data_IF_271047079098
#
_entry.id   IF_271047079098
#
_cell.length_a   1.000
_cell.length_b   1.000
_cell.length_c   1.000
_cell.angle_alpha   90.00
_cell.angle_beta   90.00
_cell.angle_gamma   90.00
#
_symmetry.space_group_name_H-M   'P 1'
#
loop_
_entity.id
_entity.type
_entity.pdbx_description
1 polymer ?
#
# COMPACT_ATOMS: atom_id res chain seq x y z
N UNK A 1 -15.68 -40.87 -100.83
CA UNK A 1 -16.25 -39.49 -100.27
C UNK A 1 -17.02 -39.84 -98.97
N UNK A 2 -17.32 -39.74 -97.94
CA UNK A 2 -18.13 -40.35 -96.99
C UNK A 2 -18.45 -38.89 -96.80
N UNK A 3 -19.96 -37.96 -96.97
CA UNK A 3 -20.32 -37.29 -96.18
C UNK A 3 -20.79 -37.54 -95.16
N UNK A 4 -21.09 -37.07 -94.48
CA UNK A 4 -21.91 -37.41 -92.98
C UNK A 4 -23.51 -37.10 -93.14
N UNK A 5 -23.86 -37.45 -92.09
CA UNK A 5 -25.57 -37.97 -92.24
C UNK A 5 -26.06 -36.77 -91.14
N UNK A 6 -27.00 -36.45 -91.77
CA UNK A 6 -27.55 -34.87 -91.33
C UNK A 6 -28.55 -35.12 -90.11
N UNK A 7 -29.10 -36.18 -90.31
CA UNK A 7 -30.05 -36.64 -88.67
C UNK A 7 -29.90 -37.86 -87.94
N UNK A 8 -30.47 -37.69 -87.07
CA UNK A 8 -30.77 -38.73 -86.04
C UNK A 8 -31.73 -40.29 -87.09
N UNK A 9 -32.62 -40.13 -87.59
CA UNK A 9 -33.41 -40.80 -88.53
C UNK A 9 -32.76 -41.23 -89.54
N UNK A 10 -31.66 -40.34 -90.49
CA UNK A 10 -30.80 -40.85 -91.38
C UNK A 10 -29.79 -42.51 -90.57
N UNK A 11 -29.63 -41.67 -89.78
CA UNK A 11 -28.41 -42.73 -89.02
C UNK A 11 -29.45 -44.00 -88.32
N UNK A 12 -30.48 -44.32 -88.31
CA UNK A 12 -31.57 -45.14 -87.93
C UNK A 12 -31.71 -45.80 -88.64
N UNK A 13 -32.52 -45.04 -90.03
CA UNK A 13 -32.73 -46.09 -91.41
C UNK A 13 -30.87 -46.67 -91.83
N UNK A 14 -30.04 -46.20 -92.05
CA UNK A 14 -28.93 -46.90 -92.17
C UNK A 14 -28.73 -47.59 -91.66
N UNK A 15 -28.68 -47.48 -90.19
CA UNK A 15 -28.20 -48.79 -89.33
C UNK A 15 -29.14 -50.16 -89.41
N UNK A 16 -30.39 -49.65 -89.35
CA UNK A 16 -31.63 -50.91 -89.93
C UNK A 16 -31.61 -51.95 -91.29
N UNK A 17 -31.03 -50.90 -92.26
CA UNK A 17 -31.06 -51.20 -93.14
C UNK A 17 -30.21 -52.56 -93.68
N UNK A 18 -28.71 -51.90 -92.65
CA UNK A 18 -27.76 -52.56 -92.79
C UNK A 18 -28.27 -54.30 -91.74
N UNK A 19 -28.88 -53.94 -90.47
CA UNK A 19 -29.22 -55.09 -89.84
C UNK A 19 -30.34 -56.09 -89.64
N UNK A 20 -31.08 -55.52 -90.69
CA UNK A 20 -32.73 -55.84 -90.94
C UNK A 20 -33.14 -56.56 -89.56
N UNK A 21 -33.54 -55.51 -88.78
CA UNK A 21 -34.23 -55.79 -87.34
C UNK A 21 -33.11 -55.83 -86.11
N UNK A 22 -32.88 -54.92 -85.15
CA UNK A 22 -32.46 -54.49 -83.95
C UNK A 22 -33.27 -53.92 -82.91
N UNK A 23 -32.85 -54.10 -81.44
CA UNK A 23 -33.54 -53.99 -80.43
C UNK A 23 -32.88 -52.23 -80.34
N UNK A 24 -33.73 -51.59 -79.40
CA UNK A 24 -33.13 -50.03 -79.02
C UNK A 24 -32.03 -50.12 -78.42
N UNK A 25 -31.66 -51.36 -77.34
CA UNK A 25 -30.54 -51.57 -76.85
C UNK A 25 -29.80 -51.61 -77.32
N UNK A 26 -29.63 -52.24 -79.00
CA UNK A 26 -28.45 -52.43 -79.40
C UNK A 26 -28.20 -51.49 -80.73
N UNK A 27 -29.38 -50.61 -81.13
CA UNK A 27 -29.26 -49.30 -81.86
C UNK A 27 -28.17 -48.09 -81.47
N UNK A 28 -28.25 -47.94 -80.00
CA UNK A 28 -27.83 -46.90 -79.36
C UNK A 28 -26.59 -47.00 -79.11
N UNK A 29 -25.57 -47.79 -78.98
CA UNK A 29 -24.29 -47.67 -78.83
C UNK A 29 -23.78 -47.42 -80.70
N UNK A 30 -24.50 -47.68 -81.15
CA UNK A 30 -24.00 -47.84 -83.12
C UNK A 30 -24.46 -46.00 -83.13
N UNK A 31 -25.83 -45.51 -82.43
CA UNK A 31 -26.19 -44.11 -82.66
C UNK A 31 -25.25 -43.23 -82.20
N UNK A 32 -24.97 -43.50 -80.57
CA UNK A 32 -23.99 -42.57 -79.71
C UNK A 32 -22.01 -42.66 -80.32
N UNK A 33 -21.81 -43.19 -80.76
CA UNK A 33 -20.52 -43.44 -82.02
C UNK A 33 -20.68 -42.49 -82.73
N UNK A 34 -21.54 -42.35 -83.99
CA UNK A 34 -22.01 -41.85 -84.73
C UNK A 34 -22.54 -39.97 -84.47
N UNK A 35 -23.11 -40.07 -83.55
CA UNK A 35 -24.03 -38.74 -83.64
C UNK A 35 -24.57 -39.06 -81.80
N UNK A 36 -24.65 -37.85 -81.21
CA UNK A 36 -24.69 -38.03 -79.66
C UNK A 36 -24.04 -38.54 -78.94
N UNK A 37 -22.30 -38.40 -79.01
CA UNK A 37 -21.44 -38.59 -78.49
C UNK A 37 -21.30 -38.20 -77.33
N UNK A 38 -22.24 -37.22 -76.73
CA UNK A 38 -21.73 -36.00 -75.57
C UNK A 38 -23.06 -36.84 -74.13
N UNK A 39 -23.61 -37.39 -74.81
CA UNK A 39 -25.31 -37.93 -74.38
C UNK A 39 -24.57 -39.54 -73.37
N UNK A 40 -25.34 -39.79 -72.21
CA UNK A 40 -25.08 -40.83 -71.83
C UNK A 40 -25.82 -41.67 -72.25
N UNK A 41 -25.56 -43.06 -71.91
CA UNK A 41 -25.97 -44.55 -72.71
C UNK A 41 -27.56 -44.45 -72.38
N UNK A 42 -27.90 -43.75 -71.18
CA UNK A 42 -29.69 -43.86 -70.95
C UNK A 42 -30.33 -42.78 -72.07
N UNK A 43 -29.85 -41.69 -71.92
CA UNK A 43 -30.76 -40.25 -72.38
C UNK A 43 -30.14 -40.89 -74.28
N UNK A 44 -28.91 -41.13 -74.41
CA UNK A 44 -29.27 -42.35 -76.04
C UNK A 44 -30.26 -43.30 -76.46
N UNK A 45 -30.68 -43.76 -75.29
CA UNK A 45 -31.49 -45.01 -75.23
C UNK A 45 -33.06 -44.36 -75.83
N UNK A 46 -33.31 -43.47 -74.76
CA UNK A 46 -34.20 -42.82 -74.83
C UNK A 46 -34.77 -41.65 -76.52
N UNK A 47 -34.00 -41.16 -76.96
CA UNK A 47 -33.80 -40.62 -77.71
C UNK A 47 -34.14 -41.30 -79.11
N UNK A 48 -33.17 -42.67 -79.16
CA UNK A 48 -33.36 -43.54 -80.71
C UNK A 48 -34.83 -44.00 -80.09
N UNK A 49 -35.61 -44.09 -78.83
CA UNK A 49 -36.76 -44.81 -78.73
C UNK A 49 -37.87 -43.58 -79.34
N UNK A 50 -37.68 -42.06 -79.17
CA UNK A 50 -38.57 -41.54 -79.20
C UNK A 50 -38.35 -41.21 -80.85
N UNK A 51 -37.52 -40.90 -81.54
CA UNK A 51 -37.20 -40.99 -83.07
C UNK A 51 -37.69 -41.82 -83.74
N UNK A 52 -37.37 -43.28 -82.93
CA UNK A 52 -38.03 -44.71 -83.89
C UNK A 52 -40.17 -44.81 -84.21
N UNK A 53 -39.77 -44.02 -82.37
CA UNK A 53 -41.87 -44.19 -82.73
C UNK A 53 -42.27 -42.80 -83.60
N UNK A 54 -41.35 -41.49 -83.67
CA UNK A 54 -41.71 -40.77 -84.54
C UNK A 54 -41.55 -40.98 -85.86
N UNK A 55 -41.48 -41.50 -86.53
CA UNK A 55 -41.48 -41.15 -87.51
C UNK A 55 -41.89 -42.55 -88.64
N UNK A 56 -42.81 -42.99 -89.46
CA UNK A 56 -43.69 -44.16 -89.75
C UNK A 56 -42.49 -44.84 -91.29
N UNK A 57 -41.42 -44.24 -91.32
CA UNK A 57 -40.51 -45.37 -92.22
C UNK A 57 -40.00 -46.48 -91.11
N UNK A 58 -40.27 -46.81 -89.77
CA UNK A 58 -39.57 -47.48 -88.98
C UNK A 58 -40.94 -48.56 -88.32
N UNK A 59 -40.72 -49.56 -88.29
CA UNK A 59 -41.89 -50.36 -87.75
C UNK A 59 -41.22 -51.72 -86.44
N UNK A 60 -42.26 -52.30 -85.84
CA UNK A 60 -41.76 -53.35 -85.64
C UNK A 60 -42.53 -54.66 -85.69
N UNK A 61 -41.10 -55.57 -85.40
CA UNK A 61 -41.60 -56.68 -86.07
C UNK A 61 -42.18 -57.64 -84.75
N UNK A 62 -43.15 -58.83 -84.90
CA UNK A 62 -43.64 -59.30 -84.16
C UNK A 62 -42.77 -59.76 -82.99
N UNK A 63 -41.11 -60.11 -83.62
CA UNK A 63 -40.45 -60.13 -82.19
C UNK A 63 -39.93 -58.75 -81.34
N UNK A 64 -40.61 -58.05 -81.40
CA UNK A 64 -40.04 -56.42 -80.99
C UNK A 64 -39.10 -55.99 -81.51
N UNK A 65 -38.33 -56.44 -82.32
CA UNK A 65 -37.34 -55.17 -83.11
C UNK A 65 -37.37 -54.63 -84.07
N UNK A 66 -36.94 -53.64 -84.15
CA UNK A 66 -37.38 -52.45 -85.07
C UNK A 66 -36.55 -52.98 -86.61
N UNK A 67 -37.41 -52.35 -87.34
CA UNK A 67 -36.85 -52.90 -88.72
C UNK A 67 -37.36 -51.49 -89.48
N UNK A 68 -36.96 -51.43 -90.86
CA UNK A 68 -37.28 -49.79 -92.10
C UNK A 68 -37.70 -50.61 -92.95
N UNK A 69 -39.10 -49.60 -93.21
CA UNK A 69 -39.74 -50.11 -94.25
C UNK A 69 -39.37 -49.56 -95.42
N UNK A 70 -39.11 -50.62 -96.57
CA UNK A 70 -38.30 -49.73 -97.76
C UNK A 70 -39.79 -49.70 -98.99
N UNK A 71 -40.89 -50.48 -98.23
CA UNK A 71 -41.92 -49.63 -99.76
C UNK A 71 -42.32 -47.87 -98.85
N UNK A 72 -41.85 -47.39 -100.23
CA UNK A 72 -41.56 -45.65 -100.37
C UNK A 72 -43.01 -45.17 -100.40
N UNK A 73 -43.14 -43.94 -100.47
CA UNK A 73 -44.38 -43.54 -101.09
C UNK A 73 -44.03 -42.90 -102.30
N UNK A 74 -45.40 -43.56 -103.02
CA UNK A 74 -45.94 -43.34 -104.52
C UNK A 74 -44.95 -41.74 -105.05
N UNK A 75 -45.68 -40.70 -104.33
CA UNK A 75 -45.46 -39.17 -104.67
C UNK A 75 -43.77 -39.04 -104.61
N UNK A 76 -42.79 -39.70 -103.62
CA UNK A 76 -41.39 -39.66 -104.33
C UNK A 76 -40.75 -40.31 -104.92
N UNK A 77 -41.54 -41.31 -105.76
CA UNK A 77 -41.38 -42.57 -107.15
C UNK A 77 -40.31 -41.75 -108.21
N UNK A 78 -40.28 -40.36 -108.48
CA UNK A 78 -39.85 -40.01 -109.53
C UNK A 78 -38.70 -39.36 -109.06
N UNK A 79 -37.97 -39.00 -107.74
CA UNK A 79 -37.34 -38.67 -107.30
C UNK A 79 -36.24 -40.17 -107.52
N UNK A 80 -36.90 -41.08 -106.83
CA UNK A 80 -36.14 -42.47 -106.58
C UNK A 80 -35.75 -42.75 -107.82
N UNK A 81 -36.45 -42.59 -109.13
CA UNK A 81 -35.88 -43.04 -110.54
C UNK A 81 -35.20 -42.36 -111.54
N UNK A 82 -34.62 -40.99 -111.14
CA UNK A 82 -33.90 -39.69 -110.66
C UNK A 82 -32.46 -39.79 -110.20
N UNK A 83 -32.44 -40.46 -108.84
CA UNK A 83 -31.32 -40.96 -108.22
C UNK A 83 -30.20 -42.18 -108.56
N UNK A 84 -31.52 -43.09 -109.07
CA UNK A 84 -30.83 -44.50 -109.67
C UNK A 84 -30.48 -44.34 -111.39
N UNK A 85 -30.76 -43.25 -112.01
CA UNK A 85 -30.50 -43.03 -113.29
C UNK A 85 -29.06 -41.95 -112.87
N UNK A 86 -29.01 -41.34 -112.21
CA UNK A 86 -27.79 -40.64 -112.33
C UNK A 86 -26.89 -41.16 -111.33
N UNK A 87 -27.37 -41.74 -110.43
CA UNK A 87 -26.09 -42.90 -109.36
C UNK A 87 -25.51 -42.24 -108.49
N UNK A 88 -25.88 -40.62 -108.46
CA UNK A 88 -25.20 -39.80 -107.54
C UNK A 88 -26.22 -39.49 -106.46
N UNK A 89 -25.74 -38.42 -105.02
CA UNK A 89 -26.75 -37.81 -104.35
C UNK A 89 -26.60 -36.67 -105.10
N UNK A 90 -28.32 -36.01 -105.08
CA UNK A 90 -28.74 -34.73 -105.89
C UNK A 90 -29.02 -33.69 -104.62
N UNK A 91 -28.85 -32.31 -104.96
CA UNK A 91 -29.91 -31.61 -104.06
C UNK A 91 -30.88 -31.33 -104.63
N UNK A 92 -31.77 -31.22 -103.56
CA UNK A 92 -33.61 -31.22 -104.01
C UNK A 92 -33.57 -29.64 -104.72
N UNK A 93 -32.99 -28.76 -104.89
CA UNK A 93 -33.02 -27.98 -105.95
C UNK A 93 -33.13 -27.92 -107.15
N UNK A 94 -32.11 -29.30 -107.49
CA UNK A 94 -31.40 -29.68 -108.87
C UNK A 94 -33.25 -30.80 -109.46
N UNK A 95 -33.77 -30.98 -108.74
CA UNK A 95 -35.35 -31.54 -109.17
C UNK A 95 -36.31 -30.56 -109.36
N UNK A 96 -36.45 -29.43 -108.70
CA UNK A 96 -37.20 -28.80 -109.15
C UNK A 96 -37.28 -27.52 -110.34
N UNK A 97 -36.04 -28.58 -111.01
CA UNK A 97 -36.08 -27.48 -112.93
C UNK A 97 -37.35 -27.49 -113.44
N UNK A 98 -38.11 -27.76 -113.46
CA UNK A 98 -39.91 -28.10 -114.49
C UNK A 98 -40.17 -26.84 -114.48
N UNK A 99 -40.18 -25.48 -115.05
CA UNK A 99 -40.63 -24.47 -115.20
C UNK A 99 -42.32 -24.47 -114.72
N UNK A 100 -43.00 -25.08 -114.05
CA UNK A 100 -44.12 -24.34 -113.58
C UNK A 100 -44.79 -24.64 -112.22
N UNK A 101 -44.00 -23.23 -111.49
CA UNK A 101 -45.03 -23.06 -109.79
C UNK A 101 -44.07 -21.86 -109.19
N UNK A 102 -44.15 -21.17 -109.57
CA UNK A 102 -43.63 -19.51 -108.40
C UNK A 102 -44.59 -19.73 -107.39
N UNK A 103 -45.53 -20.92 -107.17
CA UNK A 103 -45.88 -20.68 -105.33
C UNK A 103 -45.35 -21.54 -104.31
N UNK A 104 -43.68 -21.82 -104.40
CA UNK A 104 -43.52 -23.00 -103.46
C UNK A 104 -42.51 -22.67 -102.38
N UNK A 105 -42.63 -22.35 -101.31
CA UNK A 105 -42.28 -22.25 -100.39
C UNK A 105 -42.43 -22.62 -99.05
N UNK A 106 -43.42 -23.13 -99.31
CA UNK A 106 -44.57 -24.33 -98.25
C UNK A 106 -44.13 -25.59 -98.41
N UNK A 107 -44.20 -25.62 -99.97
CA UNK A 107 -43.84 -27.11 -100.75
C UNK A 107 -43.11 -27.76 -100.72
N UNK A 108 -41.67 -26.42 -99.91
CA UNK A 108 -40.62 -27.16 -99.76
C UNK A 108 -40.45 -28.11 -98.61
N UNK A 109 -40.89 -27.38 -97.51
CA UNK A 109 -41.11 -27.80 -96.28
C UNK A 109 -41.73 -29.18 -95.96
N UNK A 110 -42.86 -29.64 -96.71
CA UNK A 110 -43.83 -30.61 -97.26
C UNK A 110 -42.99 -31.76 -98.08
N UNK A 111 -42.41 -31.01 -98.62
CA UNK A 111 -41.51 -32.17 -99.84
C UNK A 111 -40.15 -32.97 -99.27
N UNK A 112 -39.44 -32.30 -98.40
CA UNK A 112 -38.35 -32.75 -97.38
C UNK A 112 -39.03 -33.07 -96.01
N UNK A 113 -39.83 -33.11 -95.64
CA UNK A 113 -40.20 -33.81 -94.66
C UNK A 113 -41.21 -35.05 -94.98
N UNK A 114 -41.74 -35.01 -96.63
CA UNK A 114 -42.37 -36.42 -97.02
C UNK A 114 -41.06 -37.69 -97.59
N UNK A 115 -39.87 -36.65 -97.96
CA UNK A 115 -38.53 -37.51 -98.08
C UNK A 115 -38.20 -38.24 -96.41
N UNK A 116 -38.47 -37.43 -95.56
CA UNK A 116 -37.82 -37.83 -94.34
C UNK A 116 -38.84 -38.78 -93.70
N UNK A 117 -40.01 -39.33 -94.18
CA UNK A 117 -40.73 -39.94 -93.63
C UNK A 117 -40.60 -41.33 -94.49
N UNK A 118 -39.70 -41.01 -95.62
CA UNK A 118 -39.86 -42.39 -96.73
C UNK A 118 -38.35 -43.34 -96.00
N UNK A 119 -38.60 -44.20 -96.41
CA UNK A 119 -37.42 -45.39 -95.75
C UNK A 119 -36.56 -45.25 -96.92
N UNK A 120 -36.65 -44.87 -98.11
CA UNK A 120 -35.82 -45.61 -98.97
C UNK A 120 -34.35 -43.84 -99.72
N UNK A 121 -34.84 -43.39 -98.62
CA UNK A 121 -34.05 -41.92 -98.43
C UNK A 121 -33.38 -41.53 -97.47
N UNK A 122 -31.84 -41.06 -97.73
CA UNK A 122 -31.67 -40.15 -96.14
C UNK A 122 -30.72 -38.78 -96.98
N UNK A 123 -30.71 -37.96 -96.21
CA UNK A 123 -30.11 -36.55 -96.21
C UNK A 123 -28.71 -36.39 -96.08
N UNK A 124 -27.54 -36.31 -96.59
CA UNK A 124 -26.22 -35.84 -96.36
C UNK A 124 -26.12 -34.51 -95.66
N UNK A 125 -25.30 -34.62 -95.13
CA UNK A 125 -25.05 -33.43 -94.68
C UNK A 125 -24.27 -31.88 -95.07
N UNK A 126 -24.23 -32.35 -96.59
CA UNK A 126 -23.83 -31.23 -97.37
C UNK A 126 -25.45 -30.68 -98.23
N UNK A 127 -27.12 -31.61 -97.44
CA UNK A 127 -28.14 -31.25 -97.92
C UNK A 127 -28.70 -31.90 -98.90
N UNK A 128 -27.54 -33.01 -99.59
CA UNK A 128 -28.02 -33.74 -100.59
C UNK A 128 -29.11 -34.95 -100.03
N UNK A 129 -29.71 -35.52 -100.99
CA UNK A 129 -30.58 -36.97 -100.89
C UNK A 129 -30.03 -37.88 -101.46
N UNK A 130 -30.11 -38.84 -101.02
CA UNK A 130 -29.29 -40.18 -101.17
C UNK A 130 -30.38 -41.23 -101.25
N UNK A 131 -30.27 -42.54 -101.66
CA UNK A 131 -30.45 -43.42 -101.12
C UNK A 131 -30.03 -44.33 -100.38
N UNK A 132 -31.20 -45.13 -99.68
CA UNK A 132 -30.53 -45.39 -98.10
C UNK A 132 -29.72 -46.95 -98.08
N UNK A 133 -29.37 -47.68 -99.55
CA UNK A 133 -29.08 -48.69 -99.72
C UNK A 133 -27.28 -48.17 -100.54
N UNK A 134 -27.36 -46.77 -100.51
CA UNK A 134 -25.67 -46.00 -101.00
C UNK A 134 -25.32 -45.92 -100.08
N UNK A 135 -23.38 -46.49 -100.08
CA UNK A 135 -22.74 -46.41 -98.91
C UNK A 135 -22.73 -46.88 -97.54
N UNK A 136 -23.28 -48.26 -97.47
CA UNK A 136 -22.78 -48.58 -95.95
C UNK A 136 -21.31 -48.87 -95.26
N UNK A 137 -21.44 -48.25 -94.83
CA UNK A 137 -20.27 -48.41 -93.90
C UNK A 137 -19.90 -49.18 -93.21
N UNK A 138 -19.95 -50.58 -93.70
CA UNK A 138 -20.16 -51.67 -93.03
C UNK A 138 -18.78 -52.33 -91.70
N UNK A 139 -17.83 -51.19 -91.90
CA UNK A 139 -16.70 -51.10 -91.03
C UNK A 139 -17.28 -50.81 -89.69
N UNK A 140 -17.66 -49.81 -89.40
CA UNK A 140 -18.23 -49.07 -88.19
C UNK A 140 -18.76 -50.13 -87.41
N UNK A 141 -19.34 -51.29 -87.40
CA UNK A 141 -19.93 -52.30 -86.57
C UNK A 141 -18.61 -53.02 -86.02
N UNK A 142 -19.11 -53.62 -84.99
CA UNK A 142 -18.44 -54.62 -84.28
C UNK A 142 -18.12 -55.71 -84.90
N UNK A 143 -16.52 -56.88 -84.84
CA UNK A 143 -16.52 -57.59 -85.25
C UNK A 143 -17.99 -58.90 -84.96
N UNK A 144 -18.27 -58.75 -83.76
CA UNK A 144 -19.10 -59.47 -83.56
C UNK A 144 -20.54 -59.62 -83.78
N UNK A 145 -21.11 -58.34 -84.71
CA UNK A 145 -22.47 -58.05 -85.30
C UNK A 145 -22.10 -58.44 -86.61
N UNK A 146 -20.63 -58.36 -87.34
CA UNK A 146 -20.80 -58.96 -88.89
C UNK A 146 -21.11 -60.70 -88.58
N UNK A 147 -20.50 -61.42 -87.96
CA UNK A 147 -20.26 -62.30 -87.72
C UNK A 147 -21.99 -62.74 -87.76
N UNK A 148 -22.44 -62.25 -86.67
CA UNK A 148 -24.15 -62.63 -86.59
C UNK A 148 -24.75 -62.46 -87.74
N UNK A 149 -24.26 -61.83 -88.41
CA UNK A 149 -25.21 -60.91 -89.94
C UNK A 149 -24.90 -62.11 -90.53
N UNK A 150 -23.41 -62.74 -90.99
CA UNK A 150 -22.94 -63.61 -92.21
C UNK A 150 -23.85 -64.79 -91.61
N UNK A 151 -23.93 -65.40 -90.32
CA UNK A 151 -24.77 -66.17 -90.17
C UNK A 151 -25.78 -66.55 -90.49
N UNK A 152 -26.45 -65.27 -89.89
CA UNK A 152 -28.68 -65.05 -90.52
C UNK A 152 -28.47 -65.09 -92.06
N UNK A 153 -27.61 -64.62 -92.77
CA UNK A 153 -27.74 -64.88 -94.24
C UNK A 153 -27.65 -66.42 -94.59
N UNK A 154 -26.92 -67.04 -93.77
CA UNK A 154 -26.64 -68.47 -94.35
C UNK A 154 -27.15 -69.70 -92.93
N UNK A 155 -28.40 -69.91 -93.06
CA UNK A 155 -29.54 -70.76 -91.78
C UNK A 155 -28.91 -71.91 -91.89
N UNK A 156 -28.12 -72.15 -92.79
CA UNK A 156 -27.20 -73.71 -93.11
C UNK A 156 -25.72 -73.89 -92.57
N UNK A 157 -25.60 -72.96 -92.24
CA UNK A 157 -23.66 -72.23 -90.97
C UNK A 157 -23.06 -72.44 -92.13
N UNK A 158 -21.43 -71.56 -91.87
CA UNK A 158 -20.14 -71.36 -92.33
C UNK A 158 -19.21 -71.73 -91.93
N UNK A 159 -17.98 -72.22 -92.50
CA UNK A 159 -16.59 -72.29 -92.67
C UNK A 159 -16.43 -71.38 -91.88
N UNK A 160 -14.77 -71.34 -91.01
CA UNK A 160 -14.19 -69.96 -90.61
C UNK A 160 -13.91 -69.15 -91.57
N UNK A 161 -13.36 -69.80 -92.98
CA UNK A 161 -13.27 -69.33 -93.67
C UNK A 161 -14.32 -68.27 -94.70
N UNK A 162 -15.59 -68.90 -94.90
CA UNK A 162 -16.47 -68.54 -95.69
C UNK A 162 -17.12 -66.93 -95.19
N UNK A 163 -17.01 -67.37 -93.51
CA UNK A 163 -17.05 -66.31 -92.61
C UNK A 163 -16.05 -65.18 -92.80
N UNK A 164 -14.77 -65.32 -92.75
CA UNK A 164 -14.09 -64.91 -92.94
C UNK A 164 -14.08 -63.76 -93.86
N UNK A 165 -14.37 -64.26 -95.21
CA UNK A 165 -14.68 -63.97 -96.64
C UNK A 165 -15.57 -62.90 -96.45
N UNK A 166 -16.76 -63.20 -96.03
CA UNK A 166 -17.86 -62.53 -96.05
C UNK A 166 -18.08 -61.29 -95.03
N UNK A 167 -16.85 -61.56 -93.92
CA UNK A 167 -16.97 -60.52 -93.03
C UNK A 167 -15.75 -59.25 -93.62
N UNK A 168 -14.94 -59.81 -94.62
CA UNK A 168 -13.69 -58.78 -94.87
C UNK A 168 -13.86 -58.74 -95.94
N UNK A 169 -15.01 -58.31 -97.16
CA UNK A 169 -16.01 -57.95 -97.39
C UNK A 169 -16.29 -56.99 -97.56
N UNK A 170 -16.82 -56.58 -95.80
CA UNK A 170 -17.63 -55.99 -95.22
C UNK A 170 -16.67 -54.60 -94.28
N UNK A 171 -15.47 -55.45 -94.12
CA UNK A 171 -14.32 -54.76 -93.25
C UNK A 171 -13.38 -55.46 -93.44
N UNK A 172 -12.45 -54.69 -93.79
CA UNK A 172 -10.88 -55.42 -93.33
C UNK A 172 -10.23 -55.92 -91.92
N UNK A 173 -10.12 -57.61 -92.17
CA UNK A 173 -9.96 -58.04 -90.58
C UNK A 173 -9.26 -59.28 -91.15
N UNK A 174 -9.00 -60.20 -89.73
CA UNK A 174 -8.17 -61.14 -89.74
C UNK A 174 -8.66 -62.59 -89.38
N UNK A 175 -8.24 -63.64 -90.53
CA UNK A 175 -9.13 -64.79 -90.02
C UNK A 175 -8.99 -65.06 -88.48
N UNK A 176 -8.10 -64.99 -87.60
CA UNK A 176 -8.06 -64.93 -86.53
C UNK A 176 -8.76 -64.45 -85.35
N UNK A 177 -9.15 -63.35 -86.07
CA UNK A 177 -10.17 -62.20 -85.47
C UNK A 177 -11.27 -62.80 -85.13
N UNK A 178 -11.87 -63.19 -86.61
CA UNK A 178 -13.27 -63.68 -86.53
C UNK A 178 -13.14 -65.41 -85.34
N UNK A 179 -12.24 -65.90 -85.69
CA UNK A 179 -12.37 -67.22 -84.91
C UNK A 179 -12.32 -67.21 -83.22
N UNK A 180 -11.55 -66.21 -82.81
CA UNK A 180 -11.72 -65.97 -81.43
C UNK A 180 -12.71 -64.71 -81.23
N UNK A 181 -13.96 -64.35 -81.83
CA UNK A 181 -15.30 -63.88 -81.96
C UNK A 181 -15.77 -65.11 -81.81
N UNK A 182 -15.50 -65.94 -82.50
CA UNK A 182 -16.50 -67.40 -82.70
C UNK A 182 -16.46 -67.89 -81.31
N UNK A 183 -15.06 -68.05 -80.34
CA UNK A 183 -14.65 -68.85 -79.58
C UNK A 183 -14.89 -68.39 -78.44
N UNK A 184 -15.05 -67.14 -78.08
CA UNK A 184 -16.05 -65.89 -77.26
C UNK A 184 -17.02 -65.83 -76.46
N UNK A 185 -18.03 -66.23 -77.46
CA UNK A 185 -19.52 -66.02 -77.41
C UNK A 185 -19.82 -67.58 -77.51
N UNK A 186 -20.93 -68.16 -76.02
CA UNK A 186 -21.15 -69.47 -76.36
C UNK A 186 -22.63 -69.23 -77.44
N UNK A 187 -22.99 -68.42 -77.71
CA UNK A 187 -23.95 -68.45 -78.93
C UNK A 187 -23.94 -68.85 -80.39
N UNK A 188 -22.47 -68.76 -80.29
CA UNK A 188 -21.75 -69.38 -82.01
C UNK A 188 -21.83 -70.77 -81.61
N UNK A 189 -22.40 -71.72 -82.24
CA UNK A 189 -22.67 -73.07 -82.21
C UNK A 189 -21.60 -73.76 -83.41
N UNK A 190 -20.53 -74.44 -83.21
CA UNK A 190 -20.09 -75.24 -83.81
C UNK A 190 -20.57 -76.74 -84.28
N UNK A 191 -21.40 -77.04 -85.70
CA UNK A 191 -21.99 -77.73 -86.13
C UNK A 191 -21.06 -78.43 -87.06
N UNK A 192 -20.34 -79.61 -86.44
CA UNK A 192 -19.30 -80.24 -87.03
C UNK A 192 -17.64 -79.83 -86.94
N UNK A 193 -16.82 -79.93 -87.98
CA UNK A 193 -15.51 -79.93 -88.35
C UNK A 193 -14.94 -78.36 -88.23
N UNK A 194 -15.71 -77.85 -88.80
CA UNK A 194 -15.56 -76.15 -89.33
C UNK A 194 -16.65 -75.53 -89.27
N UNK A 195 -17.76 -75.99 -89.33
CA UNK A 195 -18.86 -75.03 -89.43
C UNK A 195 -19.70 -74.82 -88.69
N UNK A 196 -20.03 -73.41 -88.46
CA UNK A 196 -20.48 -72.43 -87.45
C UNK A 196 -21.82 -71.87 -88.01
N UNK A 197 -22.82 -71.70 -86.59
CA UNK A 197 -24.23 -71.75 -86.62
C UNK A 197 -24.44 -70.39 -85.71
N UNK A 198 -25.37 -69.70 -85.75
CA UNK A 198 -25.39 -68.72 -84.95
C UNK A 198 -27.16 -69.09 -84.36
N UNK A 199 -27.01 -69.00 -82.82
CA UNK A 199 -28.36 -69.74 -82.22
C UNK A 199 -28.64 -68.39 -81.72
N UNK A 200 -29.70 -68.10 -82.08
CA UNK A 200 -30.36 -66.78 -81.43
C UNK A 200 -31.24 -67.03 -79.89
N UNK A 201 -31.43 -67.94 -79.16
CA UNK A 201 -32.00 -68.61 -77.98
C UNK A 201 -30.81 -68.78 -77.38
N UNK A 202 -29.91 -69.17 -77.34
CA UNK A 202 -28.35 -69.22 -76.84
C UNK A 202 -27.87 -67.61 -76.10
N UNK A 203 -27.82 -66.80 -77.46
CA UNK A 203 -27.76 -65.32 -77.35
C UNK A 203 -28.56 -64.59 -76.43
N UNK A 204 -29.70 -64.73 -76.17
CA UNK A 204 -30.92 -63.98 -75.20
C UNK A 204 -30.41 -64.73 -73.50
N UNK A 205 -30.69 -66.14 -73.33
CA UNK A 205 -30.07 -66.33 -72.28
C UNK A 205 -28.54 -65.65 -71.78
N UNK A 206 -27.59 -65.62 -72.61
CA UNK A 206 -26.50 -65.23 -72.03
C UNK A 206 -26.72 -63.63 -71.74
N UNK A 207 -26.93 -62.84 -72.71
CA UNK A 207 -27.32 -61.49 -72.50
C UNK A 207 -28.04 -61.54 -71.01
N UNK A 208 -29.32 -62.31 -70.75
CA UNK A 208 -29.83 -61.74 -69.40
C UNK A 208 -28.83 -63.06 -68.26
N UNK A 209 -27.70 -63.44 -68.33
CA UNK A 209 -27.06 -63.90 -67.26
C UNK A 209 -26.17 -62.86 -67.40
N UNK A 210 -25.47 -62.69 -68.84
CA UNK A 210 -24.71 -61.30 -68.04
C UNK A 210 -25.10 -59.95 -67.36
N UNK A 211 -26.27 -59.70 -67.47
CA UNK A 211 -27.07 -58.33 -66.45
C UNK A 211 -27.77 -59.19 -65.46
N UNK A 212 -27.49 -60.20 -65.19
CA UNK A 212 -27.59 -61.04 -63.52
C UNK A 212 -26.36 -60.34 -62.79
N UNK A 213 -25.29 -61.25 -63.55
CA UNK A 213 -24.29 -60.94 -63.19
C UNK A 213 -23.31 -59.83 -62.80
N UNK A 214 -23.61 -58.64 -63.82
CA UNK A 214 -23.07 -57.19 -63.73
C UNK A 214 -23.92 -56.41 -62.54
N UNK A 215 -25.41 -56.72 -61.86
CA UNK A 215 -26.18 -56.60 -60.90
C UNK A 215 -26.11 -57.05 -59.75
N UNK A 216 -25.25 -58.18 -59.45
CA UNK A 216 -24.78 -58.67 -58.54
C UNK A 216 -23.24 -58.03 -58.02
N UNK A 217 -22.66 -57.65 -59.32
CA UNK A 217 -21.52 -57.23 -58.93
C UNK A 217 -21.76 -55.53 -58.89
N UNK A 218 -22.57 -55.34 -58.69
CA UNK A 218 -22.72 -53.28 -58.51
C UNK A 218 -23.31 -53.63 -57.18
N UNK A 219 -24.15 -54.33 -57.22
CA UNK A 219 -24.77 -54.62 -55.51
C UNK A 219 -23.81 -54.60 -54.15
N UNK A 220 -22.73 -55.93 -54.76
CA UNK A 220 -21.49 -55.94 -53.54
C UNK A 220 -20.82 -54.35 -53.92
N UNK A 221 -20.04 -54.11 -54.85
CA UNK A 221 -19.44 -52.91 -54.81
C UNK A 221 -20.06 -52.03 -54.32
N UNK A 222 -21.70 -51.25 -54.27
CA UNK A 222 -21.87 -50.52 -53.79
C UNK A 222 -21.77 -50.92 -51.77
N UNK A 223 -22.61 -52.04 -51.17
CA UNK A 223 -22.37 -52.64 -50.14
C UNK A 223 -20.82 -52.21 -49.53
N UNK A 224 -19.86 -52.73 -50.31
CA UNK A 224 -18.28 -52.32 -49.80
C UNK A 224 -18.11 -50.79 -49.76
N UNK A 225 -18.82 -50.30 -50.51
CA UNK A 225 -18.53 -48.69 -50.32
C UNK A 225 -19.20 -48.34 -48.96
N UNK A 226 -20.60 -48.60 -48.78
CA UNK A 226 -21.55 -48.25 -47.75
C UNK A 226 -20.41 -48.45 -46.60
N UNK A 227 -20.06 -49.97 -46.48
CA UNK A 227 -19.28 -50.14 -45.12
C UNK A 227 -17.96 -49.52 -44.74
N UNK A 228 -17.32 -49.35 -46.39
CA UNK A 228 -16.07 -48.37 -46.40
C UNK A 228 -15.89 -47.15 -45.56
N UNK A 229 -17.35 -46.82 -45.70
CA UNK A 229 -17.90 -44.60 -45.39
C UNK A 229 -18.03 -44.96 -43.85
N UNK A 230 -19.38 -46.15 -43.48
CA UNK A 230 -19.21 -45.89 -42.38
C UNK A 230 -18.06 -46.28 -41.50
N UNK A 231 -17.12 -47.10 -41.63
CA UNK A 231 -15.95 -47.30 -41.01
C UNK A 231 -15.07 -46.38 -40.78
N UNK A 232 -14.88 -45.21 -42.07
CA UNK A 232 -13.98 -43.97 -41.99
C UNK A 232 -14.93 -43.14 -41.10
N UNK A 233 -16.05 -42.67 -41.45
CA UNK A 233 -16.90 -41.88 -39.91
C UNK A 233 -16.52 -42.25 -38.64
N UNK A 234 -16.60 -43.81 -38.64
CA UNK A 234 -16.37 -44.28 -37.13
C UNK A 234 -15.20 -44.07 -36.08
N UNK A 235 -14.24 -43.95 -37.30
CA UNK A 235 -12.59 -43.80 -37.60
C UNK A 235 -12.80 -42.35 -36.63
N UNK A 236 -12.93 -41.44 -37.50
CA UNK A 236 -12.80 -40.20 -37.60
C UNK A 236 -13.67 -39.38 -36.51
N UNK A 237 -14.70 -40.43 -36.31
CA UNK A 237 -15.59 -39.92 -34.64
C UNK A 237 -14.52 -40.01 -33.45
N UNK A 238 -14.18 -41.86 -33.60
CA UNK A 238 -13.27 -42.00 -32.16
C UNK A 238 -12.15 -40.77 -32.20
N UNK A 239 -11.59 -40.25 -33.56
CA UNK A 239 -10.00 -39.46 -33.26
C UNK A 239 -10.79 -38.42 -32.81
N UNK A 240 -11.65 -37.52 -33.07
CA UNK A 240 -12.22 -36.22 -32.43
C UNK A 240 -12.54 -36.35 -31.10
N UNK A 241 -12.85 -37.38 -30.64
CA UNK A 241 -13.72 -37.81 -29.04
C UNK A 241 -12.26 -38.01 -28.42
N UNK A 242 -11.13 -38.74 -28.86
CA UNK A 242 -9.56 -38.67 -28.60
C UNK A 242 -8.66 -37.45 -28.35
N UNK A 243 -8.93 -36.34 -29.01
CA UNK A 243 -8.63 -35.07 -29.15
C UNK A 243 -9.19 -34.21 -28.28
N UNK A 244 -10.69 -34.30 -28.09
CA UNK A 244 -11.35 -33.85 -27.40
C UNK A 244 -11.21 -33.87 -25.56
N UNK A 245 -11.08 -35.25 -25.49
CA UNK A 245 -10.62 -35.78 -23.82
C UNK A 245 -8.66 -35.14 -23.44
N UNK A 246 -8.35 -35.84 -24.72
CA UNK A 246 -6.61 -35.45 -24.85
C UNK A 246 -6.29 -33.57 -24.56
N UNK A 247 -7.64 -32.84 -25.26
CA UNK A 247 -7.76 -31.39 -24.58
C UNK A 247 -8.04 -30.90 -23.37
N UNK A 248 -8.96 -31.57 -22.89
CA UNK A 248 -9.78 -31.21 -21.50
C UNK A 248 -8.72 -32.05 -20.75
N UNK A 249 -8.19 -33.02 -20.72
CA UNK A 249 -6.62 -33.38 -19.83
C UNK A 249 -5.50 -32.76 -19.47
N UNK A 250 -5.28 -31.77 -20.85
CA UNK A 250 -4.44 -31.20 -20.66
C UNK A 250 -4.78 -29.75 -20.19
N UNK A 251 -5.77 -28.87 -20.37
CA UNK A 251 -7.25 -28.16 -19.49
C UNK A 251 -6.61 -28.44 -18.46
N UNK A 252 -7.34 -29.54 -17.57
CA UNK A 252 -7.17 -29.59 -16.25
C UNK A 252 -5.97 -30.09 -15.67
N UNK A 253 -4.87 -30.47 -16.14
CA UNK A 253 -3.77 -30.46 -15.78
C UNK A 253 -2.93 -28.65 -15.46
N UNK A 254 -3.45 -27.96 -16.40
CA UNK A 254 -2.74 -26.53 -16.14
C UNK A 254 -3.84 -25.82 -15.36
N UNK A 255 -4.83 -26.58 -15.28
CA UNK A 255 -5.44 -25.55 -14.01
C UNK A 255 -5.05 -26.60 -12.74
N UNK A 256 -4.90 -27.55 -12.56
CA UNK A 256 -4.35 -27.93 -11.33
C UNK A 256 -2.73 -26.99 -11.31
N UNK A 257 -2.25 -27.13 -12.69
CA UNK A 257 -0.55 -26.36 -12.36
C UNK A 257 -0.80 -25.63 -11.49
N UNK A 258 -1.64 -24.26 -12.65
CA UNK A 258 -1.44 -23.03 -11.62
C UNK A 258 -2.72 -23.00 -10.29
N UNK A 259 -3.35 -23.62 -9.65
CA UNK A 259 -3.91 -23.79 -8.60
C UNK A 259 -2.64 -24.14 -7.20
N UNK A 260 -2.11 -25.30 -7.81
CA UNK A 260 -0.39 -25.36 -6.84
C UNK A 260 0.15 -24.42 -6.93
N UNK A 261 0.72 -23.24 -8.01
CA UNK A 261 1.35 -22.33 -8.23
C UNK A 261 0.68 -21.04 -7.00
N UNK A 262 -0.81 -21.20 -7.22
CA UNK A 262 -1.52 -20.29 -5.71
C UNK A 262 -1.31 -20.99 -4.51
N UNK A 263 -1.63 -22.08 -4.44
CA UNK A 263 -1.23 -22.36 -2.69
C UNK A 263 0.14 -22.30 -2.71
N UNK A 264 0.69 -22.49 -3.66
CA UNK A 264 2.34 -22.32 -2.70
C UNK A 264 2.95 -20.71 -2.76
N UNK A 265 2.34 -19.88 -3.48
CA UNK A 265 2.55 -18.60 -3.05
C UNK A 265 2.01 -18.04 -1.77
N UNK A 266 0.40 -18.95 -1.42
CA UNK A 266 -0.13 -18.40 -0.46
C UNK A 266 0.46 -19.06 0.55
N UNK A 267 1.20 -20.08 0.46
CA UNK A 267 1.54 -20.66 1.90
C UNK A 267 3.14 -19.81 1.84
N UNK A 268 3.57 -19.60 1.16
CA UNK A 268 4.96 -18.08 1.33
C UNK A 268 4.24 -16.95 1.79
N UNK A 269 3.10 -16.51 1.28
CA UNK A 269 2.83 -15.46 2.38
C UNK A 269 2.38 -15.81 3.59
N UNK A 270 1.65 -16.50 3.43
CA UNK A 270 0.96 -17.16 5.27
C UNK A 270 2.59 -17.52 6.60
N UNK A 271 3.59 -17.70 5.49
CA UNK A 271 4.76 -17.98 6.69
C UNK A 271 5.26 -16.52 7.08
N UNK A 272 5.34 -15.77 5.51
CA UNK A 272 5.76 -14.53 6.12
C UNK A 272 4.76 -13.36 7.11
N UNK A 273 4.02 -13.74 7.06
CA UNK A 273 2.89 -13.30 7.72
C UNK A 273 3.25 -13.90 9.74
N UNK A 274 3.54 -14.90 9.52
CA UNK A 274 3.36 -15.04 10.71
C UNK A 274 4.86 -15.45 11.30
N UNK A 275 6.04 -14.40 10.34
CA UNK A 275 7.06 -14.22 11.15
C UNK A 275 7.19 -12.89 11.70
N UNK A 276 6.04 -11.92 10.85
CA UNK A 276 6.16 -10.64 11.43
C UNK A 276 5.57 -10.32 12.08
N UNK A 277 4.26 -11.23 12.06
CA UNK A 277 3.58 -11.46 13.29
C UNK A 277 4.45 -11.54 15.39
N UNK A 278 5.55 -12.49 14.51
CA UNK A 278 6.63 -13.09 15.83
C UNK A 278 7.37 -12.09 15.86
N UNK A 279 7.90 -11.01 15.03
CA UNK A 279 9.19 -9.69 15.18
C UNK A 279 7.99 -8.74 15.86
N UNK A 280 6.86 -8.67 15.84
CA UNK A 280 6.20 -7.48 16.02
C UNK A 280 5.48 -7.98 17.26
N UNK A 281 5.12 -9.12 17.98
CA UNK A 281 5.62 -9.69 19.33
C UNK A 281 6.58 -9.11 20.27
N UNK A 282 7.72 -9.71 19.49
CA UNK A 282 9.46 -9.51 20.13
C UNK A 282 9.53 -8.05 20.43
N UNK A 283 9.02 -7.28 19.46
CA UNK A 283 8.95 -5.52 19.63
C UNK A 283 8.44 -5.36 20.54
N UNK A 284 7.09 -5.92 20.95
CA UNK A 284 5.91 -4.99 21.77
C UNK A 284 6.53 -5.72 23.25
N UNK A 285 7.01 -6.81 23.22
CA UNK A 285 7.65 -7.26 24.64
C UNK A 285 8.99 -6.16 24.94
N UNK A 286 9.68 -5.76 23.81
CA UNK A 286 11.16 -5.01 24.31
C UNK A 286 10.92 -3.65 24.59
N UNK A 287 9.27 -2.99 24.00
CA UNK A 287 8.85 -1.79 24.18
C UNK A 287 8.05 -2.04 25.83
N UNK A 288 7.75 -3.03 26.28
CA UNK A 288 6.90 -3.15 27.65
C UNK A 288 8.37 -3.22 28.69
N UNK A 289 9.52 -3.79 28.10
CA UNK A 289 10.78 -3.96 29.38
C UNK A 289 11.67 -2.72 29.08
N UNK A 290 11.60 -1.90 27.99
CA UNK A 290 12.07 -0.64 28.43
C UNK A 290 10.81 0.67 28.78
N UNK A 291 9.57 0.50 28.93
CA UNK A 291 8.62 1.08 29.34
C UNK A 291 8.77 1.22 30.73
N UNK A 292 9.06 -0.50 31.76
CA UNK A 292 9.66 -0.53 33.03
C UNK A 292 10.61 -0.22 33.28
N UNK A 293 11.64 -0.32 32.63
CA UNK A 293 13.02 0.03 33.09
C UNK A 293 12.94 1.67 33.32
N UNK A 294 11.81 2.43 32.46
CA UNK A 294 12.09 3.81 32.82
C UNK A 294 11.14 4.27 33.62
N UNK A 295 10.45 3.67 33.99
CA UNK A 295 9.12 3.94 34.91
C UNK A 295 10.00 3.61 36.47
N UNK A 296 11.04 2.55 36.15
CA UNK A 296 11.84 2.21 37.81
C UNK A 296 13.25 3.24 37.68
N UNK A 297 13.58 3.92 36.80
CA UNK A 297 14.53 4.96 36.68
C UNK A 297 13.95 6.51 36.83
N UNK A 298 12.45 6.33 37.17
CA UNK A 298 11.92 7.91 36.92
C UNK A 298 11.86 7.86 38.95
N UNK A 299 11.08 6.23 38.99
CA UNK A 299 10.65 6.43 40.78
C UNK A 299 11.97 6.35 41.05
N UNK A 300 13.43 5.83 40.77
CA UNK A 300 14.40 6.24 41.53
C UNK A 300 15.29 7.79 41.54
N UNK A 301 14.76 9.09 40.59
CA UNK A 301 14.77 9.91 40.63
C UNK A 301 13.97 11.08 41.23
N UNK A 302 12.69 10.38 41.45
CA UNK A 302 11.18 11.25 42.29
C UNK A 302 11.60 10.84 43.74
N UNK A 303 12.60 9.60 44.30
CA UNK A 303 12.73 9.21 45.40
C UNK A 303 14.07 9.90 46.17
N UNK A 304 15.11 10.33 44.95
CA UNK A 304 15.97 11.45 45.23
C UNK A 304 15.87 12.47 45.45
N UNK A 305 15.09 13.00 44.37
CA UNK A 305 14.19 14.63 44.74
C UNK A 305 13.47 14.56 45.85
N UNK A 306 12.96 13.84 46.06
CA UNK A 306 12.02 13.41 47.71
C UNK A 306 13.12 13.35 48.71
N UNK A 307 14.27 13.36 48.75
CA UNK A 307 15.30 13.46 49.71
C UNK A 307 16.20 14.36 49.74
N UNK A 308 16.36 15.06 48.44
CA UNK A 308 16.91 16.51 48.10
C UNK A 308 15.76 18.04 48.39
N UNK A 309 14.58 17.56 48.41
CA UNK A 309 13.64 18.12 49.24
C UNK A 309 13.52 18.05 51.03
N UNK A 310 14.08 16.98 51.44
CA UNK A 310 13.39 17.04 52.86
C UNK A 310 14.73 17.10 53.29
N UNK A 311 16.04 16.92 52.63
CA UNK A 311 17.57 17.71 53.17
C UNK A 311 17.75 18.91 53.38
N UNK A 312 16.71 19.90 52.10
CA UNK A 312 16.39 21.16 51.97
C UNK A 312 15.83 21.36 53.03
N UNK A 313 14.84 20.86 53.49
CA UNK A 313 13.52 21.09 54.49
C UNK A 313 14.53 21.37 55.88
N UNK A 314 15.26 20.12 56.27
CA UNK A 314 15.96 20.24 57.42
C UNK A 314 16.90 21.30 57.51
N UNK A 315 17.22 21.58 56.46
CA UNK A 315 18.50 22.17 56.36
C UNK A 315 17.87 24.30 56.81
N UNK A 316 16.73 24.58 55.92
CA UNK A 316 16.07 25.47 56.38
C UNK A 316 15.93 25.11 57.51
N UNK A 317 15.04 24.51 58.91
CA UNK A 317 14.60 24.20 60.04
C UNK A 317 16.12 24.49 60.77
N UNK A 318 17.24 23.73 60.83
CA UNK A 318 18.12 24.54 61.68
C UNK A 318 19.07 25.37 61.32
N UNK A 319 19.00 26.12 59.82
CA UNK A 319 19.22 27.26 59.98
C UNK A 319 18.58 28.70 60.33
N UNK A 320 16.91 27.88 60.70
CA UNK A 320 16.16 28.88 61.32
C UNK A 320 16.22 29.09 62.92
N UNK A 321 16.64 27.64 63.36
CA UNK A 321 17.25 27.00 64.91
C UNK A 321 17.99 27.99 65.35
N UNK A 322 19.32 28.10 64.67
CA UNK A 322 20.52 28.81 64.26
C UNK A 322 20.56 30.29 64.21
N UNK A 323 19.36 30.89 63.41
CA UNK A 323 19.09 32.21 63.89
C UNK A 323 18.13 32.74 65.09
N UNK A 324 17.42 31.54 65.54
CA UNK A 324 16.91 31.95 66.88
C UNK A 324 18.04 31.95 67.75
N UNK A 325 18.57 30.91 67.79
CA UNK A 325 19.71 30.77 68.87
C UNK A 325 20.75 32.00 68.84
N UNK A 326 21.22 32.85 67.98
CA UNK A 326 21.97 33.73 67.18
C UNK A 326 21.02 35.11 68.12
N UNK A 327 19.92 35.18 68.16
CA UNK A 327 18.81 36.38 68.20
C UNK A 327 19.00 36.12 70.09
N UNK A 328 18.92 34.82 70.54
CA UNK A 328 19.01 34.93 71.82
C UNK A 328 20.20 34.99 72.51
N UNK A 329 21.35 35.02 71.88
CA UNK A 329 22.94 34.84 71.93
C UNK A 329 22.74 36.72 72.24
N UNK A 330 22.51 37.38 71.24
CA UNK A 330 22.48 38.45 71.36
C UNK A 330 21.80 39.40 72.50
N UNK A 331 20.38 39.04 72.23
CA UNK A 331 19.75 39.40 73.55
C UNK A 331 20.35 39.23 75.20
N UNK A 332 21.14 37.89 75.27
CA UNK A 332 22.14 37.62 76.63
C UNK A 332 23.46 38.62 76.57
N UNK A 333 24.03 38.87 75.63
CA UNK A 333 24.89 39.40 75.41
C UNK A 333 24.76 41.14 75.77
N UNK A 334 23.74 41.58 75.08
CA UNK A 334 23.28 42.94 75.74
C UNK A 334 22.75 43.05 76.66
N UNK A 335 21.97 41.73 77.07
CA UNK A 335 21.72 42.07 78.87
C UNK A 335 22.59 41.86 79.61
N UNK A 336 23.94 41.33 79.52
CA UNK A 336 25.33 41.63 79.43
C UNK A 336 26.06 42.61 79.67
N UNK A 337 25.89 43.11 78.80
CA UNK A 337 26.47 44.42 78.36
C UNK A 337 26.15 45.46 79.76
N UNK A 338 24.77 45.56 79.20
CA UNK A 338 23.62 46.26 80.51
C UNK A 338 23.88 45.99 82.13
N UNK A 339 24.46 44.81 82.16
CA UNK A 339 25.18 44.86 83.36
C UNK A 339 26.22 45.24 84.30
N UNK A 340 27.11 45.19 82.97
CA UNK A 340 28.50 45.31 82.74
C UNK A 340 28.11 46.94 83.06
N UNK A 341 27.81 48.10 82.25
CA UNK A 341 27.59 49.41 82.14
C UNK A 341 26.88 49.94 83.46
N UNK A 342 26.16 48.72 83.90
CA UNK A 342 25.30 49.32 85.25
C UNK A 342 26.45 49.32 86.46
N UNK A 343 26.94 47.96 86.82
CA UNK A 343 28.33 47.67 87.15
C UNK A 343 29.34 48.80 87.38
N UNK A 344 29.88 49.15 86.05
CA UNK A 344 31.03 50.59 86.02
C UNK A 344 29.87 51.60 86.75
N UNK A 345 28.49 51.95 86.07
CA UNK A 345 28.05 53.17 87.08
C UNK A 345 27.91 53.14 88.14
N UNK A 346 27.96 51.72 88.99
CA UNK A 346 28.39 51.94 90.88
C UNK A 346 29.48 51.50 91.37
N UNK A 347 30.72 51.20 90.12
CA UNK A 347 32.19 51.70 90.76
C UNK A 347 32.40 53.17 90.16
N UNK A 348 31.88 53.52 89.28
CA UNK A 348 31.60 54.98 89.77
C UNK A 348 31.23 55.64 90.36
N UNK A 349 30.41 55.32 91.15
CA UNK A 349 29.38 55.92 92.58
C UNK A 349 30.23 55.64 93.55
N UNK A 350 30.77 54.77 93.47
CA UNK A 350 31.16 54.06 94.91
C UNK A 350 33.04 55.34 94.78
N UNK A 351 33.58 55.43 93.56
CA UNK A 351 34.71 56.76 93.51
C UNK A 351 34.20 57.68 93.73
N UNK A 352 33.57 58.17 93.41
CA UNK A 352 32.93 59.47 93.83
C UNK A 352 32.53 59.76 95.18
N UNK A 353 31.66 58.46 95.84
CA UNK A 353 31.64 58.67 97.39
C UNK A 353 32.84 58.41 97.74
N UNK A 354 33.88 57.83 97.44
CA UNK A 354 35.13 57.58 98.34
C UNK A 354 36.21 58.74 98.41
N UNK A 355 35.86 59.59 96.67
CA UNK A 355 36.53 61.10 96.60
C UNK A 355 35.77 62.02 97.82
N UNK A 356 34.24 62.16 97.86
CA UNK A 356 33.26 63.50 98.83
C UNK A 356 34.03 62.67 100.11
N UNK A 357 34.10 61.61 101.01
CA UNK A 357 33.95 61.30 101.90
C UNK A 357 36.25 61.67 102.30
N UNK A 358 36.94 61.48 101.27
CA UNK A 358 38.01 61.90 101.25
C UNK A 358 38.17 63.64 101.50
N UNK A 359 37.36 63.99 100.63
CA UNK A 359 36.77 65.35 100.42
C UNK A 359 36.31 65.98 102.44
N UNK A 360 35.53 65.40 102.64
CA UNK A 360 35.10 65.53 103.94
C UNK A 360 35.83 65.46 105.14
N UNK A 361 36.95 64.48 104.86
CA UNK A 361 37.89 64.18 106.10
C UNK A 361 38.99 64.98 105.72
N UNK A 362 39.20 65.57 104.69
CA UNK A 362 39.97 66.76 104.37
C UNK A 362 39.54 68.21 105.10
N UNK A 363 37.87 68.13 105.07
CA UNK A 363 37.88 69.83 105.39
C UNK A 363 37.51 69.16 107.03
N UNK A 364 37.53 68.07 107.49
CA UNK A 364 37.54 67.96 109.24
C UNK A 364 38.77 68.07 109.54
N UNK A 365 40.13 67.48 108.91
CA UNK A 365 41.01 67.98 109.33
C UNK A 365 41.52 69.12 108.85
N UNK A 366 41.14 70.47 108.36
CA UNK A 366 40.97 71.79 108.25
C UNK A 366 40.57 72.65 109.31
N UNK A 367 39.18 71.98 109.96
CA UNK A 367 38.39 72.24 110.81
C UNK A 367 39.23 72.44 112.35
N UNK A 368 39.76 70.88 112.64
CA UNK A 368 40.20 70.42 113.82
C UNK A 368 41.71 71.11 113.45
N UNK A 369 42.55 71.28 112.74
CA UNK A 369 43.56 72.17 112.69
C UNK A 369 43.11 73.54 113.02
N UNK A 370 42.42 74.40 112.45
CA UNK A 370 41.65 75.72 112.95
C UNK A 370 41.46 75.53 114.14
N UNK A 371 40.75 74.97 114.64
CA UNK A 371 40.21 74.58 116.30
C UNK A 371 41.35 74.34 117.30
N UNK A 372 42.41 73.49 116.89
CA UNK A 372 44.00 73.64 117.50
C UNK A 372 44.11 75.07 117.38
N UNK A 373 44.39 75.45 116.21
CA UNK A 373 45.18 76.77 116.18
C UNK A 373 44.46 78.23 117.18
N UNK A 374 43.37 77.99 116.85
CA UNK A 374 42.05 78.79 118.34
C UNK A 374 42.67 78.13 119.70
N UNK A 375 42.57 77.06 119.79
CA UNK A 375 42.91 76.63 121.58
C UNK A 375 44.25 76.86 121.98
N UNK A 376 45.76 77.14 120.93
CA UNK A 376 46.72 77.43 120.77
C UNK A 376 47.04 79.27 121.09
N UNK A 377 45.64 80.00 120.29
CA UNK A 377 45.31 81.74 120.82
C UNK A 377 45.16 81.31 121.92
N UNK A 378 43.39 80.85 122.30
CA UNK A 378 43.14 81.01 123.67
C UNK A 378 44.05 81.11 124.53
N UNK A 379 44.94 79.93 124.68
CA UNK A 379 45.77 79.71 125.75
C UNK A 379 46.85 80.30 125.78
N UNK A 380 47.05 81.37 125.00
CA UNK A 380 48.50 82.48 124.95
C UNK A 380 47.57 83.34 125.23
N UNK A 381 46.61 83.77 125.27
CA UNK A 381 45.60 84.99 125.29
C UNK A 381 45.30 84.86 127.17
N UNK A 382 45.29 83.42 127.81
CA UNK A 382 44.83 83.28 129.50
C UNK A 382 46.24 83.34 129.76
N UNK A 383 47.53 83.05 129.27
CA UNK A 383 48.90 82.98 129.87
C UNK A 383 49.55 84.91 129.93
N UNK A 384 48.89 85.68 128.81
CA UNK A 384 49.24 87.01 128.85
C UNK A 384 48.05 87.44 130.14
N UNK A 385 46.93 87.51 130.19
CA UNK A 385 45.68 87.86 131.41
C UNK A 385 46.16 86.99 132.35
N UNK A 386 47.16 86.05 132.88
CA UNK A 386 47.82 85.77 134.18
C UNK A 386 49.16 86.44 134.36
N UNK A 387 49.80 86.31 133.31
CA UNK A 387 50.88 87.55 133.35
C UNK A 387 50.59 88.99 134.24
N UNK A 388 49.67 89.80 133.36
CA UNK A 388 49.05 90.80 133.86
C UNK A 388 48.23 91.05 135.05
N UNK A 389 47.47 90.14 135.32
CA UNK A 389 46.91 89.60 136.65
C UNK A 389 47.90 89.44 137.80
N UNK A 390 49.10 88.55 137.56
CA UNK A 390 50.64 88.56 138.17
C UNK A 390 51.66 90.17 138.81
N UNK A 391 51.27 91.09 137.81
CA UNK A 391 51.85 92.33 137.53
C UNK A 391 51.04 93.32 138.41
N UNK A 392 49.69 92.91 138.39
CA UNK A 392 48.70 93.82 139.07
C UNK A 392 49.08 93.90 140.63
N UNK A 393 48.82 92.20 140.92
CA UNK A 393 49.17 92.04 142.50
C UNK A 393 49.94 91.96 142.92
N UNK A 394 51.33 92.40 142.25
CA UNK A 394 52.95 92.78 142.66
C UNK A 394 52.68 94.21 143.23
N UNK A 395 51.92 95.22 141.82
CA UNK A 395 51.58 96.71 142.30
C UNK A 395 50.71 97.20 143.81
N UNK A 396 49.42 95.86 143.32
CA UNK A 396 48.80 95.97 145.14
C UNK A 396 49.28 95.74 145.94
N UNK A 397 50.57 94.56 145.93
CA UNK A 397 51.06 94.13 147.36
C UNK A 397 52.23 95.08 147.27
N UNK A 398 52.67 96.14 146.89
CA UNK A 398 53.58 96.78 146.86
C UNK A 398 53.11 98.18 147.42
N UNK A 399 52.07 98.87 146.73
CA UNK A 399 51.01 99.62 147.46
C UNK A 399 50.43 99.63 148.84
N UNK A 400 50.05 98.20 149.43
CA UNK A 400 49.48 97.55 150.29
C UNK A 400 50.86 97.97 151.41
N UNK A 401 51.98 97.79 151.02
CA UNK A 401 53.40 97.98 152.05
C UNK A 401 53.78 99.16 152.00
N UNK A 402 53.57 100.21 151.38
CA UNK A 402 53.58 101.34 151.11
C UNK A 402 52.49 102.04 152.44
N UNK A 403 51.23 102.19 152.24
CA UNK A 403 49.93 102.12 152.96
C UNK A 403 50.26 101.37 154.47
N UNK A 404 50.83 100.27 154.49
CA UNK A 404 51.34 99.47 156.05
C UNK A 404 52.50 100.43 156.60
N UNK A 405 53.25 100.99 155.87
CA UNK A 405 54.43 101.76 156.34
C UNK A 405 53.71 103.34 157.02
N UNK A 406 53.02 103.72 156.11
CA UNK A 406 52.71 105.09 156.36
C UNK A 406 51.62 105.09 157.73
N UNK A 407 50.81 103.83 157.72
CA UNK A 407 49.98 103.59 158.75
C UNK A 407 50.54 103.33 159.82
N UNK A 408 51.87 102.90 160.06
CA UNK A 408 53.05 102.24 161.38
C UNK A 408 53.38 104.22 161.22
N UNK A 409 53.77 104.72 160.69
CA UNK A 409 54.48 106.28 161.09
C UNK A 409 53.47 106.88 161.24
N UNK A 410 51.90 106.64 161.20
CA UNK A 410 50.61 107.31 162.01
C UNK A 410 50.24 106.86 162.93
N UNK A 411 50.91 105.73 163.63
CA UNK A 411 50.71 105.00 164.87
C UNK A 411 52.04 105.50 165.66
N UNK A 412 52.92 105.58 165.63
CA UNK A 412 54.96 105.99 166.16
C UNK A 412 53.86 107.42 166.51
N UNK A 413 53.58 108.23 165.85
CA UNK A 413 53.21 110.03 166.00
C UNK A 413 51.95 109.75 167.05
N UNK A 414 50.87 109.20 166.96
CA UNK A 414 50.47 109.53 167.65
C UNK A 414 50.52 108.84 169.05
N UNK A 415 51.51 107.74 169.38
CA UNK A 415 51.95 107.11 170.83
C UNK A 415 52.51 108.59 170.62
N UNK A 416 53.43 109.16 170.39
CA UNK A 416 54.64 110.24 170.55
C UNK A 416 53.73 111.77 171.32
N UNK A 417 52.60 111.55 170.70
CA UNK A 417 51.71 112.64 171.29
C UNK A 417 50.76 112.38 172.43
N UNK A 418 50.74 111.19 172.48
CA UNK A 418 50.41 110.42 173.99
C UNK A 418 51.09 110.75 175.23
N UNK A 419 52.40 110.25 174.68
CA UNK A 419 53.43 110.50 175.76
C UNK A 419 53.87 112.00 176.51
N UNK A 420 53.44 113.27 175.41
CA UNK A 420 53.72 114.43 175.39
C UNK A 420 53.10 115.33 175.90
N UNK A 421 51.61 114.45 175.98
CA UNK A 421 50.42 115.04 177.01
C UNK A 421 50.42 114.62 178.15
N UNK A 422 51.12 113.42 178.51
CA UNK A 422 51.01 112.63 179.90
C UNK A 422 52.27 113.61 180.71
N UNK A 423 53.53 114.05 180.33
CA UNK A 423 54.86 114.99 180.52
C UNK A 423 54.02 116.40 180.72
N UNK A 424 53.15 116.99 179.87
CA UNK A 424 52.79 118.26 180.10
C UNK A 424 51.77 118.23 181.38
N UNK A 425 50.92 117.00 181.59
CA UNK A 425 50.35 116.83 182.80
C UNK A 425 50.67 116.91 183.92
N UNK A 426 52.53 115.87 184.08
CA UNK A 426 53.06 116.11 185.16
C UNK A 426 53.53 117.49 185.48
N UNK A 427 53.93 118.20 184.69
CA UNK A 427 54.65 119.19 184.62
C UNK A 427 53.87 120.26 185.53
N UNK A 428 52.72 120.31 185.09
CA UNK A 428 51.67 121.23 185.26
C UNK A 428 51.02 120.92 186.65
N UNK A 429 50.95 119.81 187.22
CA UNK A 429 50.99 119.13 188.64
C UNK A 429 51.98 120.17 189.82
N UNK A 430 53.41 119.60 188.94
CA UNK A 430 54.42 120.09 190.01
C UNK A 430 54.89 121.40 189.99
N UNK A 431 54.51 122.55 189.24
CA UNK A 431 54.58 123.95 189.31
C UNK A 431 53.43 124.29 189.71
N UNK A 432 52.30 123.61 190.24
CA UNK A 432 51.12 123.84 190.94
C UNK A 432 51.37 123.81 192.88
N UNK A 433 52.35 122.28 192.64
CA UNK A 433 52.73 122.15 194.49
C UNK A 433 53.78 123.71 194.63
N UNK A 434 55.09 123.66 193.58
CA UNK A 434 55.86 124.51 194.10
C UNK A 434 55.58 125.87 193.93
N UNK A 435 54.47 126.80 193.90
CA UNK A 435 53.84 127.81 193.99
C UNK A 435 53.04 127.76 195.37
N UNK A 436 53.09 126.83 195.49
CA UNK A 436 52.42 126.84 197.33
C UNK A 436 53.19 126.57 198.50
N UNK A 437 54.29 126.12 198.43
CA UNK A 437 55.38 125.92 198.98
C UNK A 437 56.31 127.19 199.25
N UNK A 438 56.49 127.47 198.21
CA UNK A 438 57.50 128.89 198.38
C UNK A 438 56.60 130.02 198.60
N UNK A 439 55.07 130.57 198.58
CA UNK A 439 54.26 131.52 199.18
C UNK A 439 54.47 131.32 200.59
N UNK A 440 55.33 129.94 201.72
CA UNK A 440 54.74 130.04 202.67
C UNK A 440 56.36 130.37 203.27
N UNK A 441 57.20 130.00 202.69
CA UNK A 441 59.03 130.04 203.22
C UNK A 441 59.95 131.63 203.43
N UNK A 442 59.34 132.52 202.73
CA UNK A 442 59.90 133.56 202.34
C UNK A 442 59.52 134.87 203.31
N UNK A 443 58.77 133.84 204.67
CA UNK A 443 58.21 135.24 205.86
C UNK A 443 59.72 135.28 207.07
N UNK A 444 60.41 135.88 207.02
CA UNK A 444 61.52 136.32 207.96
C UNK A 444 62.42 137.38 207.90
N UNK A 445 63.02 138.28 208.37
CA UNK A 445 62.59 139.64 209.02
C UNK A 445 63.51 140.55 208.03
N UNK A 446 64.27 140.49 206.99
CA UNK A 446 65.96 141.32 206.27
C UNK A 446 65.34 141.47 205.19
N UNK A 447 64.07 141.20 204.55
CA UNK A 447 63.67 141.55 203.35
C UNK A 447 62.33 142.52 203.41
N UNK A 448 62.37 143.25 204.41
CA UNK A 448 60.85 144.42 204.47
C UNK A 448 61.84 145.80 204.17
N UNK A 449 62.69 145.28 203.22
CA UNK A 449 63.35 146.90 202.93
C UNK A 449 63.59 146.95 201.64
N UNK A 450 63.70 146.04 200.44
CA UNK A 450 64.18 146.39 199.46
C UNK A 450 63.82 145.34 197.96
N UNK A 451 62.12 145.68 198.01
CA UNK A 451 61.65 145.83 196.40
C UNK A 451 60.22 146.63 196.63
N UNK A 452 60.23 147.47 197.64
CA UNK A 452 59.56 148.89 196.95
C UNK A 452 59.65 149.93 195.97
N UNK A 453 60.61 149.46 195.44
CA UNK A 453 61.18 150.68 194.29
C UNK A 453 61.58 150.02 192.81
N UNK A 454 60.80 149.20 192.82
CA UNK A 454 59.91 148.37 191.78
C UNK A 454 58.27 147.87 191.51
N UNK A 455 57.63 148.69 191.72
CA UNK A 455 56.99 149.87 191.59
C UNK A 455 57.40 150.14 190.27
N UNK A 456 56.88 149.85 189.01
CA UNK A 456 56.29 150.56 187.75
C UNK A 456 57.54 150.04 186.76
N UNK A 457 56.47 149.85 185.30
CA UNK A 457 56.65 149.29 184.49
C UNK A 457 57.12 147.81 183.82
N UNK A 458 56.43 147.27 183.70
CA UNK A 458 55.30 147.14 182.60
C UNK A 458 55.60 146.74 181.56
N UNK A 459 54.81 145.57 180.85
CA UNK A 459 54.98 145.35 180.08
C UNK A 459 55.13 143.68 180.11
#
# INVERSE_FOLDING_TARGET
MTAKLNSLTDVLKKTLFFFDGLSVQEIAPYVQRKMLQDYGQQQVIEKVRLCLKQHPCFYTDENGKWRLKLQGHSENDHLYAMLIKRQQPIALRQVVSNPVAKKKRIRKLAEEASLMSDGRFIQLDNGNWGLTEWNVEAGQYSLKHLVIKALKLHQGGLSTQQIFECVNEWRPTSKPAVQQVLGKFPYFERMGSDVWNYNQQAQLLYDELVKRYLNILNKQKKQWQQDRTKWVQKAENMSRQLNEIGAAQREAAAALAQRASVVTQYNQLATQLSEKDLLLNLRKKEILRYRNELERTENKANSILYQCRLWVRKAKESENENQRLKCSMDKNQNSLEGLFSKLQQYKERDRENKARLAELKERYSTRVAELQTEIVELKQKIQKYQEMTNIEERRLHQDINILSNDLKEALEGGEDLQKSLKLTQQELSKVQTEKRELEVTLNRPLVKFFSKISSIFGL
#
